data_IF_523333158349
#
_entry.id   IF_523333158349
#
_cell.length_a   1.000
_cell.length_b   1.000
_cell.length_c   1.000
_cell.angle_alpha   90.00
_cell.angle_beta   90.00
_cell.angle_gamma   90.00
#
_symmetry.space_group_name_H-M   'P 1'
#
loop_
_entity.id
_entity.type
_entity.pdbx_description
1 polymer ?
#
# COMPACT_ATOMS: atom_id res chain seq x y z
N UNK A 1 33.84 -34.40 10.02
CA UNK A 1 32.97 -33.16 9.43
C UNK A 1 32.00 -34.20 8.73
N UNK A 2 30.33 -33.32 8.69
CA UNK A 2 29.83 -33.77 8.37
C UNK A 2 29.63 -34.19 6.80
N UNK A 3 29.70 -34.99 5.91
CA UNK A 3 29.89 -35.46 4.70
C UNK A 3 28.23 -34.45 3.67
N UNK A 4 29.04 -33.73 2.96
CA UNK A 4 28.24 -32.34 1.91
C UNK A 4 28.09 -32.49 0.66
N UNK A 5 27.02 -32.10 0.18
CA UNK A 5 26.61 -32.28 -1.38
C UNK A 5 26.74 -30.80 -1.59
N UNK A 6 27.78 -30.58 -2.79
CA UNK A 6 27.19 -29.47 -3.69
C UNK A 6 26.73 -29.57 -5.28
N UNK A 7 25.58 -28.82 -4.94
CA UNK A 7 24.56 -28.82 -6.30
C UNK A 7 25.78 -28.26 -7.76
N UNK A 8 25.08 -27.94 -8.86
CA UNK A 8 25.52 -27.05 -9.71
C UNK A 8 25.68 -25.95 -9.60
N UNK A 9 26.15 -25.08 -9.40
CA UNK A 9 25.99 -23.48 -9.66
C UNK A 9 27.23 -23.03 -10.44
N UNK A 10 26.60 -21.40 -10.39
CA UNK A 10 27.24 -20.31 -11.27
C UNK A 10 26.63 -19.32 -11.40
N UNK A 11 27.12 -18.13 -12.03
CA UNK A 11 26.82 -17.10 -11.84
C UNK A 11 25.42 -16.51 -12.57
N UNK A 12 24.77 -15.43 -12.39
CA UNK A 12 23.13 -15.12 -12.66
C UNK A 12 23.03 -15.40 -14.29
N UNK A 13 24.04 -15.30 -15.31
CA UNK A 13 24.35 -15.06 -16.24
C UNK A 13 24.65 -16.51 -17.24
N UNK A 14 25.66 -17.76 -16.27
CA UNK A 14 25.41 -18.70 -16.58
C UNK A 14 24.47 -19.78 -16.15
N UNK A 15 23.99 -19.39 -15.12
CA UNK A 15 21.95 -20.18 -14.76
C UNK A 15 21.54 -19.85 -15.62
N UNK A 16 21.16 -18.22 -15.98
CA UNK A 16 20.05 -18.16 -17.13
C UNK A 16 20.23 -18.87 -18.55
N UNK A 17 21.79 -19.09 -18.85
CA UNK A 17 22.10 -19.52 -20.21
C UNK A 17 21.62 -20.96 -20.22
N UNK A 18 21.57 -21.59 -18.92
CA UNK A 18 21.67 -23.24 -18.84
C UNK A 18 20.00 -23.32 -18.97
N UNK A 19 20.02 -24.58 -19.24
CA UNK A 19 18.58 -25.38 -19.71
C UNK A 19 19.22 -26.57 -18.37
N UNK A 20 18.32 -26.73 -16.70
CA UNK A 20 18.56 -27.95 -16.45
C UNK A 20 17.66 -28.63 -16.09
N UNK A 21 17.45 -30.11 -16.19
CA UNK A 21 17.27 -31.13 -16.50
C UNK A 21 16.33 -31.49 -15.57
N UNK A 22 14.96 -31.90 -15.70
CA UNK A 22 14.20 -32.38 -14.89
C UNK A 22 14.32 -32.89 -13.22
N UNK A 23 14.35 -31.65 -12.34
CA UNK A 23 14.58 -31.91 -11.06
C UNK A 23 16.12 -31.70 -10.78
N UNK A 24 16.81 -31.46 -11.81
CA UNK A 24 17.97 -30.93 -11.35
C UNK A 24 18.46 -29.91 -10.43
N UNK A 25 19.13 -29.59 -9.33
CA UNK A 25 18.84 -28.02 -8.67
C UNK A 25 19.86 -27.54 -8.88
N UNK A 26 20.02 -26.20 -9.45
CA UNK A 26 21.06 -25.47 -9.86
C UNK A 26 21.03 -24.20 -8.79
N UNK A 27 22.50 -23.31 -8.11
CA UNK A 27 22.39 -22.43 -7.61
C UNK A 27 23.28 -21.42 -8.04
N UNK A 28 22.02 -20.05 -8.06
CA UNK A 28 23.08 -18.64 -8.57
C UNK A 28 24.10 -18.12 -7.41
N UNK A 29 25.08 -18.36 -7.89
CA UNK A 29 26.17 -17.91 -6.53
C UNK A 29 26.18 -16.57 -6.52
N UNK A 30 25.50 -16.02 -7.72
CA UNK A 30 25.44 -13.96 -7.39
C UNK A 30 24.25 -14.02 -6.54
N UNK A 31 22.55 -14.17 -7.00
CA UNK A 31 21.75 -13.95 -6.16
C UNK A 31 21.90 -15.02 -5.10
N UNK A 32 22.59 -16.06 -4.77
CA UNK A 32 22.57 -17.01 -3.81
C UNK A 32 20.91 -17.79 -3.46
N UNK A 33 20.39 -17.72 -4.94
CA UNK A 33 19.05 -18.89 -4.92
C UNK A 33 19.47 -19.31 -5.76
N UNK A 34 18.78 -20.76 -5.20
CA UNK A 34 18.36 -22.38 -6.22
C UNK A 34 17.15 -22.26 -7.17
N UNK A 35 17.50 -22.95 -7.96
CA UNK A 35 16.51 -22.76 -9.32
C UNK A 35 16.23 -24.86 -9.45
N UNK A 36 14.94 -25.09 -9.47
CA UNK A 36 14.82 -26.36 -10.22
C UNK A 36 14.89 -26.73 -11.59
N UNK A 37 15.21 -27.56 -12.20
CA UNK A 37 15.17 -27.65 -13.36
C UNK A 37 13.57 -28.54 -14.13
N UNK A 38 13.27 -28.38 -14.82
CA UNK A 38 11.82 -28.60 -16.00
C UNK A 38 12.46 -29.43 -17.21
N UNK A 39 13.92 -29.44 -17.38
CA UNK A 39 13.87 -29.54 -18.90
C UNK A 39 13.93 -29.20 -20.05
N UNK A 40 13.69 -28.12 -19.78
CA UNK A 40 13.09 -26.82 -21.25
C UNK A 40 13.02 -25.46 -20.74
N UNK A 41 12.78 -25.08 -19.23
CA UNK A 41 13.11 -23.53 -19.36
C UNK A 41 14.80 -23.98 -18.92
N UNK A 42 15.55 -22.62 -19.97
CA UNK A 42 16.61 -22.27 -19.88
C UNK A 42 16.65 -21.09 -18.30
N UNK A 43 17.61 -21.12 -17.28
CA UNK A 43 17.64 -20.48 -15.73
C UNK A 43 16.91 -21.64 -15.11
N UNK A 44 15.83 -22.48 -15.32
CA UNK A 44 15.32 -23.52 -14.49
C UNK A 44 14.11 -22.28 -14.05
N UNK A 45 13.27 -22.88 -13.02
CA UNK A 45 11.96 -22.14 -12.11
C UNK A 45 12.98 -21.65 -10.69
N UNK A 46 12.77 -20.81 -10.59
CA UNK A 46 13.28 -20.41 -8.68
C UNK A 46 12.99 -21.36 -7.42
N UNK A 47 13.39 -21.83 -7.12
CA UNK A 47 12.75 -22.06 -5.78
C UNK A 47 12.33 -21.65 -5.07
N UNK A 48 11.75 -20.95 -4.93
CA UNK A 48 11.13 -19.91 -3.64
C UNK A 48 10.25 -20.53 -2.51
N UNK A 49 10.96 -19.78 -1.03
CA UNK A 49 10.62 -20.41 0.48
C UNK A 49 8.72 -20.29 0.15
N UNK A 50 7.85 -20.72 0.90
CA UNK A 50 6.98 -20.77 0.95
C UNK A 50 6.15 -19.02 1.36
N UNK A 51 6.15 -18.59 0.95
CA UNK A 51 5.48 -16.82 1.39
C UNK A 51 4.29 -17.03 2.51
N UNK A 52 4.50 -17.79 3.79
CA UNK A 52 3.70 -17.68 4.61
C UNK A 52 3.82 -16.54 5.27
N UNK A 53 2.46 -16.39 5.91
CA UNK A 53 2.73 -15.04 6.54
C UNK A 53 3.47 -14.86 7.56
N UNK A 54 3.91 -13.76 8.55
CA UNK A 54 4.22 -13.81 9.83
C UNK A 54 3.37 -14.45 11.19
N UNK A 55 3.99 -15.58 12.03
CA UNK A 55 3.25 -16.14 12.94
C UNK A 55 3.86 -15.61 13.86
N UNK A 56 4.86 -15.23 14.08
CA UNK A 56 5.35 -14.93 16.00
C UNK A 56 5.35 -13.88 16.41
N UNK A 57 4.35 -13.27 15.61
CA UNK A 57 3.50 -11.92 16.08
C UNK A 57 4.24 -10.45 16.03
N UNK A 58 5.23 -10.83 15.20
CA UNK A 58 6.08 -9.54 14.85
C UNK A 58 5.55 -8.95 13.44
N UNK A 59 5.74 -7.59 13.02
CA UNK A 59 5.59 -7.11 11.98
C UNK A 59 6.20 -7.74 10.58
N UNK A 60 5.27 -8.01 9.60
CA UNK A 60 6.11 -8.36 8.33
C UNK A 60 6.96 -7.36 7.76
N UNK A 61 8.16 -7.60 7.22
CA UNK A 61 9.42 -6.80 6.60
C UNK A 61 8.78 -6.58 5.49
N UNK A 62 9.54 -5.60 5.09
CA UNK A 62 9.41 -4.96 3.70
C UNK A 62 9.62 -5.34 2.60
N UNK A 63 8.16 -5.42 1.93
CA UNK A 63 8.43 -6.95 0.59
C UNK A 63 7.81 -8.04 1.13
N UNK A 64 7.29 -8.49 2.28
CA UNK A 64 6.83 -9.22 2.67
C UNK A 64 4.90 -9.22 2.65
N UNK A 65 4.56 -10.25 2.53
CA UNK A 65 2.55 -10.73 2.64
C UNK A 65 2.59 -10.25 3.96
N UNK A 66 1.87 -9.33 3.96
CA UNK A 66 1.54 -8.53 5.43
C UNK A 66 1.94 -7.10 6.03
N UNK A 67 3.15 -6.94 4.91
CA UNK A 67 3.59 -5.48 5.22
C UNK A 67 2.47 -4.58 5.56
N UNK A 68 2.99 -3.78 6.67
CA UNK A 68 2.17 -2.52 7.35
C UNK A 68 2.75 -1.33 6.77
N UNK A 69 2.11 -0.40 6.25
CA UNK A 69 2.68 0.95 6.35
C UNK A 69 1.44 2.09 6.82
N UNK A 70 1.93 3.34 7.44
CA UNK A 70 0.62 4.04 8.04
C UNK A 70 1.47 5.51 7.86
N UNK A 71 0.84 6.42 7.49
CA UNK A 71 0.65 7.53 7.54
C UNK A 71 -0.26 8.75 7.95
N UNK A 72 -0.14 9.65 9.24
CA UNK A 72 -0.84 10.60 9.25
C UNK A 72 -1.08 11.80 9.50
N UNK A 73 -1.92 12.99 9.51
CA UNK A 73 -1.71 14.36 10.02
C UNK A 73 -2.53 14.62 10.72
N UNK A 74 -2.92 15.79 11.20
CA UNK A 74 -3.65 16.44 12.26
C UNK A 74 -3.77 17.55 12.11
N UNK A 75 -5.07 18.34 12.11
CA UNK A 75 -5.23 19.89 12.05
C UNK A 75 -4.98 20.51 10.82
N UNK A 76 -4.96 19.96 9.79
CA UNK A 76 -4.84 20.22 8.14
C UNK A 76 -6.08 21.18 7.83
N UNK A 77 -5.80 22.45 7.85
CA UNK A 77 -6.66 23.52 7.91
C UNK A 77 -7.69 23.24 6.28
N UNK A 78 -8.40 23.30 6.85
CA UNK A 78 -9.70 23.46 5.32
C UNK A 78 -10.09 24.59 4.62
N UNK A 79 -9.75 24.83 3.45
CA UNK A 79 -10.72 25.84 2.76
C UNK A 79 -12.28 25.71 2.32
N UNK A 80 -12.76 26.42 2.40
CA UNK A 80 -14.13 25.51 1.88
C UNK A 80 -14.57 25.50 0.17
N UNK A 81 -14.79 24.33 0.09
CA UNK A 81 -15.29 23.69 -1.26
C UNK A 81 -14.03 23.27 -1.82
N UNK A 82 -12.73 23.58 -1.25
CA UNK A 82 -11.66 22.94 -1.65
C UNK A 82 -11.08 22.05 -1.57
N UNK A 83 -10.52 20.83 -2.49
CA UNK A 83 -9.72 19.60 -2.15
C UNK A 83 -8.64 19.75 -1.26
N UNK A 84 -8.26 19.18 -0.43
CA UNK A 84 -6.59 19.02 -0.17
C UNK A 84 -6.11 18.26 0.39
N UNK A 85 -4.85 17.82 0.29
CA UNK A 85 -4.25 16.72 0.81
C UNK A 85 -3.84 16.30 2.45
N UNK A 86 -4.57 15.84 3.09
CA UNK A 86 -4.20 15.34 4.18
C UNK A 86 -3.30 15.28 5.01
N UNK A 87 -2.82 13.63 4.39
CA UNK A 87 -1.36 13.16 4.60
C UNK A 87 -1.11 12.30 2.89
N UNK A 88 -0.10 11.90 3.15
CA UNK A 88 0.65 10.80 2.14
C UNK A 88 1.16 10.03 2.39
N UNK A 89 0.79 8.99 1.32
CA UNK A 89 1.90 7.64 1.75
C UNK A 89 2.51 6.91 0.50
N UNK A 90 3.98 6.70 0.31
CA UNK A 90 4.61 6.06 -0.78
C UNK A 90 4.58 4.48 -0.61
N UNK A 91 3.67 4.26 -1.58
CA UNK A 91 3.52 2.43 -1.87
C UNK A 91 4.56 2.18 -2.83
N UNK A 92 5.33 0.92 -2.20
CA UNK A 92 6.08 0.42 -3.16
C UNK A 92 5.47 -0.52 -4.19
N UNK A 93 6.26 -1.45 -5.41
CA UNK A 93 5.05 -2.25 -6.16
C UNK A 93 5.01 -3.30 -5.44
N UNK A 94 3.67 -3.73 -5.82
CA UNK A 94 2.93 -4.71 -5.27
C UNK A 94 1.18 -4.31 -5.07
N UNK A 95 0.72 -5.58 -4.38
CA UNK A 95 -1.16 -5.40 -3.97
C UNK A 95 -1.28 -4.71 -3.02
N UNK A 96 -2.18 -4.11 -2.79
CA UNK A 96 -2.27 -3.14 -1.38
C UNK A 96 -3.79 -3.01 -0.88
N UNK A 97 -3.79 -3.40 0.40
CA UNK A 97 -5.49 -2.87 1.10
C UNK A 97 -5.25 -2.10 1.54
N UNK A 98 -5.81 -1.06 1.58
CA UNK A 98 -6.05 0.47 1.71
C UNK A 98 -6.92 0.81 2.74
N UNK A 99 -7.07 0.95 4.01
CA UNK A 99 -7.93 1.74 4.63
C UNK A 99 -7.01 2.94 5.48
N UNK A 100 -9.05 3.52 5.97
CA UNK A 100 -8.57 4.79 6.94
C UNK A 100 -9.54 5.44 7.42
N UNK A 101 -8.98 6.70 8.35
CA UNK A 101 -10.16 7.55 8.84
C UNK A 101 -10.38 8.93 8.86
N UNK A 102 -10.82 9.67 8.73
CA UNK A 102 -10.76 11.31 8.63
C UNK A 102 -11.68 12.08 9.63
N UNK A 103 -11.14 12.66 10.64
CA UNK A 103 -11.85 13.53 11.31
C UNK A 103 -12.03 14.68 10.89
N UNK A 104 -12.97 15.63 11.02
CA UNK A 104 -13.69 17.19 10.66
C UNK A 104 -13.45 17.55 11.67
N UNK A 105 -12.96 18.51 12.09
CA UNK A 105 -13.26 19.34 13.38
C UNK A 105 -13.42 20.87 13.18
N UNK A 106 -14.20 21.13 13.69
CA UNK A 106 -15.01 22.10 13.55
C UNK A 106 -15.34 23.39 15.80
N UNK A 107 -15.87 24.25 15.10
CA UNK A 107 -16.66 24.77 16.36
C UNK A 107 -17.96 25.78 16.10
N UNK A 108 -19.20 24.53 16.37
CA UNK A 108 -20.63 25.37 16.11
C UNK A 108 -20.33 25.71 14.76
N UNK A 109 -19.87 25.12 13.53
CA UNK A 109 -19.44 25.57 12.20
C UNK A 109 -20.69 24.87 11.58
N UNK A 110 -21.42 26.13 10.49
CA UNK A 110 -22.58 24.91 9.59
C UNK A 110 -21.35 24.41 8.47
N UNK A 111 -21.69 23.24 8.48
CA UNK A 111 -21.04 22.00 7.34
C UNK A 111 -21.86 21.97 6.39
N UNK A 112 -21.89 22.01 5.34
CA UNK A 112 -23.22 21.70 4.50
C UNK A 112 -22.64 20.43 3.82
N UNK A 113 -21.18 20.05 3.70
CA UNK A 113 -20.63 18.44 2.51
C UNK A 113 -19.58 18.18 3.29
N UNK A 114 -19.40 17.13 3.55
CA UNK A 114 -17.78 16.38 3.31
C UNK A 114 -17.86 15.48 2.74
N UNK A 115 -16.47 15.69 2.26
CA UNK A 115 -16.26 14.14 0.88
C UNK A 115 -14.47 13.74 1.52
N UNK A 116 -14.44 12.60 1.25
CA UNK A 116 -12.96 12.22 0.88
C UNK A 116 -12.80 10.90 0.76
N UNK A 117 -11.58 10.34 0.18
CA UNK A 117 -11.01 9.14 -0.43
C UNK A 117 -9.88 9.14 -0.41
N UNK A 118 -9.55 7.75 -1.17
CA UNK A 118 -7.84 8.27 -1.24
C UNK A 118 -7.60 8.31 -3.41
N UNK A 119 -6.56 8.75 -3.78
CA UNK A 119 -5.99 9.25 -5.08
C UNK A 119 -4.44 9.26 -4.91
N UNK A 120 -4.04 8.82 -6.31
CA UNK A 120 -3.04 8.78 -6.53
C UNK A 120 -2.57 10.35 -6.99
N UNK A 121 -3.43 11.11 -7.36
CA UNK A 121 -3.39 12.58 -7.88
C UNK A 121 -3.54 13.37 -6.71
N UNK A 122 -2.96 14.17 -6.83
CA UNK A 122 -2.34 15.49 -5.28
C UNK A 122 -3.75 16.29 -5.29
N UNK A 123 -4.42 16.46 -4.16
CA UNK A 123 -5.64 17.44 -4.10
C UNK A 123 -6.82 17.32 -5.06
N UNK A 124 -7.08 16.40 -5.23
CA UNK A 124 -7.72 16.20 -6.65
C UNK A 124 -8.85 14.55 -6.08
N UNK A 125 -10.06 14.90 -5.43
CA UNK A 125 -11.08 13.68 -5.13
C UNK A 125 -11.01 12.46 -5.82
N UNK A 126 -11.25 11.61 -5.63
CA UNK A 126 -11.66 10.28 -6.37
C UNK A 126 -13.21 10.46 -6.67
N UNK A 127 -13.61 9.34 -7.90
CA UNK A 127 -14.95 9.27 -8.12
C UNK A 127 -15.46 8.40 -7.12
N UNK A 128 -16.70 8.10 -7.42
CA UNK A 128 -17.72 7.24 -6.78
C UNK A 128 -17.21 6.30 -7.37
N UNK A 129 -17.08 4.68 -7.26
CA UNK A 129 -17.22 4.17 -5.57
C UNK A 129 -16.01 4.63 -3.85
N UNK A 130 -15.12 5.28 -4.91
CA UNK A 130 -13.81 5.33 -4.08
C UNK A 130 -13.99 6.90 -3.36
N UNK A 131 -14.87 7.41 -2.93
CA UNK A 131 -15.36 8.46 -2.20
C UNK A 131 -16.30 8.31 -0.99
N UNK A 132 -16.34 8.54 -0.02
CA UNK A 132 -17.40 8.86 1.10
C UNK A 132 -18.04 10.24 0.37
N UNK A 133 -19.55 10.72 0.87
CA UNK A 133 -19.81 11.56 0.58
C UNK A 133 -20.96 12.03 1.27
N UNK A 134 -20.90 13.01 2.43
CA UNK A 134 -21.78 13.54 3.09
C UNK A 134 -22.47 15.27 3.09
N UNK A 135 -24.14 14.94 2.25
CA UNK A 135 -24.26 16.57 2.25
C UNK A 135 -25.21 16.53 3.71
N UNK A 136 -24.79 17.31 4.37
CA UNK A 136 -25.65 17.52 6.04
C UNK A 136 -25.51 19.12 6.03
N UNK A 137 -26.61 19.61 6.31
CA UNK A 137 -26.59 20.77 6.81
C UNK A 137 -26.45 21.24 8.57
N UNK A 138 -25.81 20.82 8.99
CA UNK A 138 -25.48 20.90 10.36
C UNK A 138 -24.70 21.42 11.55
N UNK A 139 -24.92 22.11 12.49
CA UNK A 139 -23.91 22.37 12.94
C UNK A 139 -22.77 21.05 13.87
N UNK A 140 -21.55 21.11 13.42
CA UNK A 140 -20.89 20.38 13.71
C UNK A 140 -19.80 20.77 14.75
N UNK A 141 -19.30 20.19 15.26
CA UNK A 141 -18.28 20.05 16.62
C UNK A 141 -17.09 19.55 15.77
N UNK A 142 -17.33 18.11 16.21
CA UNK A 142 -15.89 16.88 15.26
C UNK A 142 -16.80 15.71 14.92
N UNK A 143 -16.72 15.33 13.75
CA UNK A 143 -17.28 14.21 13.24
C UNK A 143 -16.49 13.15 12.74
N UNK A 144 -16.36 12.00 12.78
CA UNK A 144 -15.14 11.04 11.85
C UNK A 144 -15.97 10.21 11.02
N UNK A 145 -15.18 9.97 10.20
CA UNK A 145 -15.83 8.92 8.78
C UNK A 145 -14.75 8.31 8.51
N UNK A 146 -15.23 7.00 8.43
CA UNK A 146 -14.43 6.04 7.56
C UNK A 146 -14.11 6.02 5.93
N UNK A 147 -13.03 6.07 5.63
CA UNK A 147 -12.81 6.42 3.94
C UNK A 147 -13.01 4.83 3.38
N UNK A 148 -13.84 5.13 2.21
CA UNK A 148 -14.16 3.75 1.58
C UNK A 148 -12.94 2.64 1.38
N UNK A 149 -12.51 1.48 1.14
CA UNK A 149 -11.73 0.44 1.47
C UNK A 149 -11.11 0.72 0.04
N UNK A 150 -10.00 0.48 -0.47
CA UNK A 150 -9.42 0.36 -2.10
C UNK A 150 -8.17 -0.59 -1.63
N UNK A 151 -8.66 -1.13 -2.82
CA UNK A 151 -6.95 -2.33 -3.40
C UNK A 151 -6.54 -1.65 -4.28
N UNK A 152 -5.42 -1.45 -4.43
CA UNK A 152 -4.09 -0.96 -5.28
C UNK A 152 -3.07 -1.58 -5.69
N UNK A 153 -3.21 -2.07 -7.28
CA UNK A 153 -2.34 -3.03 -8.09
C UNK A 153 -1.00 -1.62 -8.50
N UNK A 154 -0.16 -1.52 -7.91
CA UNK A 154 1.06 -0.78 -8.31
C UNK A 154 2.55 -1.26 -8.79
N UNK A 155 2.62 -0.75 -10.47
CA UNK A 155 4.40 -1.81 -10.96
C UNK A 155 4.96 -0.83 -10.25
N UNK A 156 5.21 0.34 -9.98
CA UNK A 156 6.59 1.16 -9.84
C UNK A 156 5.77 2.13 -8.44
N UNK A 157 6.66 2.88 -7.87
CA UNK A 157 6.80 3.30 -6.25
C UNK A 157 5.79 4.42 -6.49
N UNK A 158 4.55 4.37 -5.97
CA UNK A 158 3.21 5.24 -6.46
C UNK A 158 3.11 6.00 -5.01
N UNK A 159 2.72 7.90 -4.69
CA UNK A 159 2.40 8.37 -3.94
C UNK A 159 0.97 8.08 -3.62
N UNK A 160 0.56 7.74 -2.70
CA UNK A 160 -0.93 7.50 -2.46
C UNK A 160 -1.47 8.83 -1.62
N UNK A 161 -2.24 9.93 -1.23
CA UNK A 161 -3.05 11.10 -1.21
C UNK A 161 -4.56 10.31 -0.34
N UNK A 162 -4.45 10.96 1.06
CA UNK A 162 -5.80 11.20 1.17
C UNK A 162 -6.60 12.44 0.91
N UNK A 163 -7.68 12.70 0.26
CA UNK A 163 -7.60 13.70 -0.03
C UNK A 163 -9.19 14.59 0.82
N UNK A 164 -9.35 15.17 1.35
CA UNK A 164 -10.34 15.66 1.49
C UNK A 164 -11.22 17.51 1.42
N UNK A 165 -12.34 17.07 1.58
CA UNK A 165 -12.94 18.77 1.41
C UNK A 165 -14.54 18.41 2.09
N UNK A 166 -14.31 19.82 3.08
CA UNK A 166 -15.31 20.21 3.43
C UNK A 166 -16.24 21.68 3.05
N UNK A 167 -17.18 21.90 2.71
CA UNK A 167 -17.95 23.00 2.36
C UNK A 167 -18.86 23.65 3.61
N UNK A 168 -18.67 25.00 3.76
CA UNK A 168 -18.70 25.38 5.22
C UNK A 168 -19.15 26.91 4.98
N UNK A 169 -20.22 27.42 5.91
CA UNK A 169 -20.53 29.08 5.51
C UNK A 169 -19.51 30.06 6.03
N UNK A 170 -19.04 29.68 7.38
CA UNK A 170 -17.95 31.07 8.06
C UNK A 170 -17.25 29.64 8.89
N UNK A 171 -16.40 30.49 9.67
CA UNK A 171 -15.32 29.89 10.49
C UNK A 171 -14.15 29.47 9.57
N UNK A 172 -13.50 28.34 10.62
CA UNK A 172 -12.28 27.61 10.58
C UNK A 172 -12.68 25.87 10.61
N UNK A 173 -12.55 25.36 9.69
CA UNK A 173 -12.49 23.78 10.06
C UNK A 173 -10.99 23.38 9.53
N UNK A 174 -10.88 22.01 10.25
CA UNK A 174 -9.77 21.14 10.02
C UNK A 174 -10.36 20.12 10.05
N UNK A 175 -9.11 19.47 9.22
CA UNK A 175 -8.86 18.10 9.47
C UNK A 175 -7.72 17.19 9.72
N UNK A 176 -8.07 16.06 10.48
CA UNK A 176 -7.08 15.20 11.31
C UNK A 176 -7.09 13.69 10.05
N UNK A 177 -6.46 12.48 9.83
CA UNK A 177 -6.77 11.38 9.09
C UNK A 177 -5.38 10.56 9.06
N UNK A 178 -5.58 9.55 8.66
CA UNK A 178 -5.07 8.41 8.72
C UNK A 178 -4.84 7.29 7.43
N UNK A 179 -3.46 6.99 6.55
CA UNK A 179 -3.79 6.20 5.58
C UNK A 179 -2.97 4.48 6.40
N UNK A 180 -3.62 3.75 5.97
CA UNK A 180 -3.36 2.25 6.52
C UNK A 180 -3.20 1.43 5.45
N UNK A 181 -2.19 0.85 4.97
CA UNK A 181 -1.74 0.27 3.86
C UNK A 181 -1.42 -1.29 4.27
N UNK A 182 -1.72 -2.50 3.96
CA UNK A 182 -1.63 -3.64 3.76
C UNK A 182 -1.24 -4.37 2.68
N UNK A 183 0.22 -5.02 2.44
CA UNK A 183 0.63 -5.51 1.00
C UNK A 183 -0.13 -7.00 1.12
N UNK A 184 -0.96 -7.04 0.36
CA UNK A 184 -2.02 -8.76 0.19
C UNK A 184 -1.45 -9.95 -0.14
N UNK A 185 -0.46 -9.33 -1.39
CA UNK A 185 0.22 -10.50 -2.32
C UNK A 185 1.87 -10.11 -2.70
#
# INVERSE_FOLDING_TARGET
MASSIQVKRGTTAKVSAYTPLSGELVLDTTTNKLYAGDGTTAGGKQVLGSRKGVTDGSGAAAGDIGEYLSASASSVALTTATAVNVTSLTLTAGDWDIHGTVEYTASGNIITNIIGGFTTTSATLPAFPNRYRNPSAAAVDTTAVAVPYQRLLITTSTVLYLVVQASFASGAVSASGVIRARRSN
#
